data_IF_036846717061
#
_entry.id   IF_036846717061
#
_cell.length_a   1.000
_cell.length_b   1.000
_cell.length_c   1.000
_cell.angle_alpha   90.00
_cell.angle_beta   90.00
_cell.angle_gamma   90.00
#
_symmetry.space_group_name_H-M   'P 1'
#
loop_
_entity.id
_entity.type
_entity.pdbx_description
1 polymer ?
#
# COMPACT_ATOMS: atom_id res chain seq x y z
N UNK A 1 -3.47 -4.82 27.96
CA UNK A 1 -2.28 -3.98 28.34
C UNK A 1 -1.82 -3.21 27.24
N UNK A 2 -1.93 -1.97 27.34
CA UNK A 2 -1.72 -1.15 25.71
C UNK A 2 -0.49 -1.04 25.40
N UNK A 3 0.47 -1.28 24.89
CA UNK A 3 2.04 -1.30 24.73
C UNK A 3 1.91 0.00 24.43
N UNK A 4 2.44 0.67 25.95
CA UNK A 4 3.39 2.13 25.61
C UNK A 4 4.34 2.16 24.67
N UNK A 5 3.95 2.93 23.16
CA UNK A 5 4.65 2.95 21.97
C UNK A 5 5.77 4.05 22.91
N UNK A 6 7.22 3.20 23.10
CA UNK A 6 8.85 3.83 23.40
C UNK A 6 8.29 4.64 22.21
N UNK A 7 8.01 5.93 22.25
CA UNK A 7 8.32 7.15 21.48
C UNK A 7 9.68 7.80 21.33
N UNK A 8 10.68 6.81 21.80
CA UNK A 8 12.05 6.99 21.91
C UNK A 8 12.75 6.65 20.75
N UNK A 9 12.41 5.20 20.50
CA UNK A 9 13.54 4.91 19.26
C UNK A 9 12.64 4.86 17.58
N UNK A 10 11.92 5.33 17.84
CA UNK A 10 11.27 5.90 16.22
C UNK A 10 11.22 6.92 15.91
N UNK A 11 11.60 8.33 15.56
CA UNK A 11 12.41 9.52 14.81
C UNK A 11 12.14 9.76 14.02
N UNK A 12 11.50 10.41 13.11
CA UNK A 12 12.02 11.12 12.01
C UNK A 12 12.00 12.39 11.86
N UNK A 13 12.90 12.74 10.90
CA UNK A 13 13.78 13.85 11.14
C UNK A 13 13.17 14.41 9.43
N UNK A 14 12.67 15.67 9.32
CA UNK A 14 12.89 15.76 8.10
C UNK A 14 13.75 17.36 7.43
N UNK A 15 14.12 17.52 6.71
CA UNK A 15 14.71 19.06 5.99
C UNK A 15 13.63 19.37 5.15
N UNK A 16 13.05 20.83 4.85
CA UNK A 16 12.03 21.61 3.76
C UNK A 16 12.52 22.90 3.78
N UNK A 17 11.94 23.70 2.80
CA UNK A 17 11.73 24.81 3.16
C UNK A 17 11.26 25.69 3.64
N UNK A 18 11.41 27.05 4.00
CA UNK A 18 10.51 28.13 4.59
C UNK A 18 8.78 27.90 3.96
N UNK A 19 8.75 28.01 2.92
CA UNK A 19 7.43 28.18 2.11
C UNK A 19 6.89 26.44 2.85
N UNK A 20 7.48 25.24 2.27
CA UNK A 20 6.68 24.37 2.62
C UNK A 20 5.97 24.08 4.01
N UNK A 21 7.35 24.60 5.20
CA UNK A 21 6.88 24.49 6.17
C UNK A 21 5.35 25.81 6.99
N UNK A 22 5.47 26.45 5.90
CA UNK A 22 4.52 27.67 6.33
C UNK A 22 2.97 26.84 5.93
N UNK A 23 3.35 26.14 4.28
CA UNK A 23 2.19 25.72 3.98
C UNK A 23 1.33 24.61 4.79
N UNK A 24 2.10 23.39 5.07
CA UNK A 24 2.23 22.71 6.35
C UNK A 24 1.66 22.99 7.87
N UNK A 25 2.10 24.08 7.78
CA UNK A 25 1.83 24.72 9.45
C UNK A 25 0.36 25.13 8.96
N UNK A 26 -0.14 26.22 8.06
CA UNK A 26 -1.54 26.45 7.76
C UNK A 26 -2.47 25.03 7.96
N UNK A 27 -2.26 24.20 6.65
CA UNK A 27 -2.90 23.09 6.69
C UNK A 27 -3.32 22.33 8.41
N UNK A 28 -2.32 22.33 9.00
CA UNK A 28 -2.16 21.82 10.65
C UNK A 28 -3.41 22.68 11.18
N UNK A 29 -3.21 23.87 11.05
CA UNK A 29 -3.75 25.23 11.85
C UNK A 29 -5.44 25.17 11.36
N UNK A 30 -5.34 24.97 10.48
CA UNK A 30 -6.78 25.02 9.56
C UNK A 30 -7.86 23.48 10.00
N UNK A 31 -6.96 22.24 10.22
CA UNK A 31 -7.60 21.23 11.10
C UNK A 31 -7.40 21.26 12.59
N UNK A 32 -7.02 22.26 13.22
CA UNK A 32 -6.71 22.39 14.79
C UNK A 32 -5.45 21.60 15.32
N UNK A 33 -4.91 20.94 14.19
CA UNK A 33 -3.96 20.03 14.96
C UNK A 33 -2.26 20.79 14.90
N UNK A 34 -1.81 20.30 15.55
CA UNK A 34 0.12 20.90 15.65
C UNK A 34 0.34 20.11 14.47
N UNK A 35 1.79 20.69 14.06
CA UNK A 35 2.23 20.35 12.91
C UNK A 35 2.61 18.92 12.69
N UNK A 36 3.16 18.21 13.60
CA UNK A 36 3.89 17.28 13.53
C UNK A 36 2.46 16.09 13.46
N UNK A 37 1.53 16.36 14.74
CA UNK A 37 0.34 15.70 14.25
C UNK A 37 -0.18 15.04 12.92
N UNK A 38 -0.56 16.42 12.06
CA UNK A 38 -0.57 16.59 10.54
C UNK A 38 0.29 15.74 9.83
N UNK A 39 1.39 15.82 10.07
CA UNK A 39 2.25 14.94 9.30
C UNK A 39 2.41 13.87 9.46
N UNK A 40 2.55 13.06 10.79
CA UNK A 40 1.83 11.72 11.18
C UNK A 40 0.53 11.53 10.44
N UNK A 41 -0.37 12.13 10.57
CA UNK A 41 -1.78 11.40 10.08
C UNK A 41 -1.89 11.29 8.76
N UNK A 42 -1.22 12.64 8.10
CA UNK A 42 -1.39 12.43 6.33
C UNK A 42 -0.30 11.48 5.74
N UNK A 43 1.05 11.33 6.54
CA UNK A 43 1.75 10.32 6.16
C UNK A 43 1.45 8.92 6.44
N UNK A 44 0.41 8.73 7.28
CA UNK A 44 -0.07 7.23 8.11
C UNK A 44 -1.29 6.70 6.78
N UNK A 45 -1.96 8.23 6.54
CA UNK A 45 -3.09 7.86 5.51
C UNK A 45 -2.57 7.43 4.35
N UNK A 46 -1.84 8.42 3.70
CA UNK A 46 -0.89 8.09 2.35
C UNK A 46 -0.13 6.79 2.19
N UNK A 47 0.58 6.41 3.12
CA UNK A 47 0.90 5.26 3.36
C UNK A 47 -0.32 3.80 3.13
N UNK A 48 -0.99 4.17 3.66
CA UNK A 48 -2.18 2.92 3.79
C UNK A 48 -2.84 2.92 2.26
N UNK A 49 -2.94 3.72 1.87
CA UNK A 49 -3.76 4.07 0.50
C UNK A 49 -2.40 3.30 -0.47
N UNK A 50 -1.35 3.77 -0.38
CA UNK A 50 -0.39 3.41 -1.51
C UNK A 50 0.11 1.55 -1.08
N UNK A 51 0.21 1.32 0.39
CA UNK A 51 -0.24 -0.57 -0.19
C UNK A 51 -1.65 -0.96 -0.41
N UNK A 52 -2.29 -0.13 -0.20
CA UNK A 52 -3.92 -0.93 -0.68
C UNK A 52 -3.73 -0.46 -2.02
N UNK A 53 -3.07 0.29 -2.81
CA UNK A 53 -3.44 0.39 -4.51
C UNK A 53 -2.31 -0.88 -4.34
N UNK A 54 -1.29 -0.40 -4.49
CA UNK A 54 -0.57 -1.79 -4.74
C UNK A 54 -0.70 -3.48 -4.50
N UNK A 55 -1.45 -3.47 -3.69
CA UNK A 55 -1.86 -5.12 -3.50
C UNK A 55 -3.76 -4.94 -4.27
N UNK A 56 -3.92 -4.21 -5.07
CA UNK A 56 -5.52 -4.18 -5.91
C UNK A 56 -5.50 -4.66 -6.98
N UNK A 57 -6.24 -5.78 -7.73
CA UNK A 57 -5.82 -5.91 -9.41
C UNK A 57 -7.42 -4.62 -9.51
N UNK A 58 -7.19 -3.74 -9.76
CA UNK A 58 -8.45 -3.10 -10.48
C UNK A 58 -8.86 -3.39 -11.79
N UNK A 59 -10.03 -4.11 -12.06
CA UNK A 59 -9.83 -4.59 -13.86
C UNK A 59 -11.55 -3.60 -14.20
N UNK A 60 -11.20 -3.69 -15.60
CA UNK A 60 -12.53 -2.96 -16.33
C UNK A 60 -13.61 -4.13 -15.87
N UNK A 61 -15.05 -3.37 -16.75
CA UNK A 61 -16.15 -4.70 -16.58
C UNK A 61 -15.52 -5.68 -17.73
N UNK A 62 -14.87 -5.12 -18.67
CA UNK A 62 -14.51 -6.30 -19.63
C UNK A 62 -13.76 -7.21 -18.94
N UNK A 63 -12.75 -7.16 -18.63
CA UNK A 63 -11.36 -7.84 -17.25
C UNK A 63 -12.71 -8.62 -16.64
N UNK A 64 -13.18 -8.10 -15.91
CA UNK A 64 -13.97 -8.44 -14.57
C UNK A 64 -15.08 -10.11 -15.42
N UNK A 65 -15.38 -10.20 -15.79
CA UNK A 65 -16.42 -10.51 -16.99
C UNK A 65 -16.08 -12.03 -17.35
N UNK A 66 -14.24 -11.18 -18.18
CA UNK A 66 -13.45 -12.54 -18.48
C UNK A 66 -12.67 -13.34 -17.59
N UNK A 67 -12.34 -12.94 -16.18
CA UNK A 67 -12.10 -13.34 -15.12
C UNK A 67 -12.90 -14.42 -14.31
N UNK A 68 -14.14 -13.50 -14.00
CA UNK A 68 -15.41 -14.84 -13.61
C UNK A 68 -15.59 -15.83 -14.42
N UNK A 69 -15.26 -15.83 -16.18
CA UNK A 69 -15.34 -17.01 -16.29
C UNK A 69 -14.17 -18.12 -16.87
N UNK A 70 -13.20 -17.77 -16.07
CA UNK A 70 -12.18 -18.27 -16.45
C UNK A 70 -12.26 -19.04 -14.91
N UNK A 71 -12.73 -18.40 -13.93
CA UNK A 71 -12.73 -19.24 -12.71
C UNK A 71 -13.69 -19.95 -12.37
N UNK A 72 -15.38 -19.16 -12.56
CA UNK A 72 -15.94 -20.38 -12.59
C UNK A 72 -15.91 -21.95 -13.57
N UNK A 73 -14.94 -21.97 -14.64
CA UNK A 73 -14.78 -22.73 -15.44
C UNK A 73 -13.62 -23.37 -15.60
N UNK A 74 -12.51 -23.82 -15.10
CA UNK A 74 -11.49 -23.67 -14.38
C UNK A 74 -10.29 -24.81 -15.80
N UNK A 75 -9.48 -24.24 -16.62
CA UNK A 75 -9.06 -25.09 -17.52
C UNK A 75 -8.03 -26.43 -16.97
N UNK A 76 -7.99 -26.88 -18.11
CA UNK A 76 -6.49 -28.20 -17.79
C UNK A 76 -5.45 -27.36 -17.66
N UNK A 77 -4.29 -27.78 -16.58
CA UNK A 77 -3.33 -27.20 -17.01
C UNK A 77 -2.52 -27.92 -18.38
N UNK A 78 -1.54 -27.11 -19.25
CA UNK A 78 -1.77 -27.17 -20.34
C UNK A 78 -0.16 -27.88 -20.59
N UNK A 79 0.58 -28.88 -21.79
CA UNK A 79 1.50 -30.09 -21.15
C UNK A 79 2.93 -28.41 -20.80
N UNK A 80 2.95 -27.83 -21.43
CA UNK A 80 3.70 -26.91 -20.83
C UNK A 80 3.64 -26.54 -19.79
N UNK A 81 2.85 -26.42 -19.10
CA UNK A 81 3.04 -25.92 -17.87
C UNK A 81 3.41 -26.89 -17.20
N UNK A 82 2.77 -28.32 -17.18
CA UNK A 82 2.59 -29.43 -16.45
C UNK A 82 4.58 -29.68 -16.95
N UNK A 83 4.68 -29.65 -18.20
CA UNK A 83 6.70 -29.99 -17.63
C UNK A 83 7.08 -28.86 -17.59
N UNK A 84 7.04 -27.63 -17.01
CA UNK A 84 7.30 -26.15 -16.73
C UNK A 84 7.54 -26.63 -14.77
N UNK A 85 6.55 -27.00 -14.51
CA UNK A 85 6.14 -27.32 -13.07
C UNK A 85 7.01 -28.94 -12.23
N UNK A 86 7.72 -29.77 -13.46
CA UNK A 86 8.07 -30.26 -13.04
C UNK A 86 9.63 -30.22 -13.58
N UNK A 87 10.03 -29.01 -13.32
CA UNK A 87 11.91 -28.61 -13.61
C UNK A 87 12.74 -28.78 -12.00
N UNK A 88 13.61 -29.03 -11.65
CA UNK A 88 14.94 -29.00 -10.91
C UNK A 88 14.49 -27.49 -10.54
N UNK A 89 14.22 -27.66 -9.09
CA UNK A 89 14.15 -26.10 -8.36
C UNK A 89 13.36 -25.50 -8.39
N UNK A 90 11.89 -26.07 -8.80
CA UNK A 90 10.83 -25.77 -8.66
C UNK A 90 10.23 -24.87 -7.50
N UNK A 91 10.21 -25.30 -6.69
CA UNK A 91 9.68 -25.87 -4.96
C UNK A 91 10.45 -26.18 -4.06
N UNK A 92 11.60 -25.36 -4.25
CA UNK A 92 12.65 -24.90 -3.21
C UNK A 92 12.40 -23.13 -3.26
#
# INVERSE_FOLDING_TARGET
MLATMDLKDARIEFKTSKDIKALLQEAANSLGMDLSSFLISTATQRAKDVIKEDNMLILSKGEWKYFERNIASPKKPTKALKELMNLEGFDD
#
